data_IF_571434472649
#
_entry.id   IF_571434472649
#
_cell.length_a   1.000
_cell.length_b   1.000
_cell.length_c   1.000
_cell.angle_alpha   90.00
_cell.angle_beta   90.00
_cell.angle_gamma   90.00
#
_symmetry.space_group_name_H-M   'P 1'
#
loop_
_entity.id
_entity.type
_entity.pdbx_description
1 polymer ?
#
# COMPACT_ATOMS: atom_id res chain seq x y z
N UNK A 1 12.32 -18.64 9.63
CA UNK A 1 11.40 -17.61 9.44
C UNK A 1 11.20 -18.59 8.62
N UNK A 2 9.63 -19.53 9.24
CA UNK A 2 8.72 -19.82 8.73
C UNK A 2 7.79 -19.29 7.54
N UNK A 3 8.34 -19.83 6.13
CA UNK A 3 7.44 -19.23 5.15
C UNK A 3 5.94 -19.89 5.25
N UNK A 4 4.86 -19.46 5.44
CA UNK A 4 3.52 -19.35 5.95
C UNK A 4 2.82 -20.02 4.27
N UNK A 5 3.04 -20.96 4.21
CA UNK A 5 2.09 -21.43 3.03
C UNK A 5 0.68 -20.61 2.82
N UNK A 6 0.36 -19.99 2.15
CA UNK A 6 -1.05 -19.83 2.10
C UNK A 6 -1.38 -20.66 1.04
N UNK A 7 -2.26 -21.06 1.79
CA UNK A 7 -3.25 -21.72 0.17
C UNK A 7 -3.71 -21.25 -0.45
N UNK A 8 -3.70 -21.85 -1.96
CA UNK A 8 -3.48 -21.38 -3.14
C UNK A 8 -5.11 -21.54 -2.98
N UNK A 9 -5.76 -20.23 -3.19
CA UNK A 9 -7.14 -19.99 -3.27
C UNK A 9 -7.32 -20.68 -4.33
N UNK A 10 -8.81 -20.77 -5.10
CA UNK A 10 -9.43 -21.32 -5.72
C UNK A 10 -9.31 -20.15 -6.97
N UNK A 11 -9.18 -20.82 -8.10
CA UNK A 11 -9.33 -19.70 -9.10
C UNK A 11 -10.11 -18.60 -9.11
N UNK A 12 -11.64 -18.71 -8.74
CA UNK A 12 -12.91 -18.39 -8.53
C UNK A 12 -12.63 -17.21 -7.68
N UNK A 13 -12.33 -17.30 -6.04
CA UNK A 13 -11.52 -16.48 -5.30
C UNK A 13 -10.61 -15.51 -6.04
N UNK A 14 -9.55 -15.68 -6.57
CA UNK A 14 -8.56 -14.91 -7.10
C UNK A 14 -9.49 -13.38 -7.82
N UNK A 15 -10.05 -14.54 -8.88
CA UNK A 15 -11.09 -13.19 -9.69
C UNK A 15 -11.94 -12.02 -8.42
N UNK A 16 -12.46 -12.81 -7.72
CA UNK A 16 -13.36 -11.91 -6.75
C UNK A 16 -13.07 -10.99 -6.15
N UNK A 17 -11.23 -11.42 -5.63
CA UNK A 17 -10.50 -10.70 -4.86
C UNK A 17 -10.24 -9.50 -5.90
N UNK A 18 -9.65 -9.68 -7.13
CA UNK A 18 -9.45 -8.89 -8.38
C UNK A 18 -10.91 -7.91 -8.46
N UNK A 19 -11.93 -8.16 -8.51
CA UNK A 19 -12.81 -7.69 -8.35
C UNK A 19 -13.13 -6.16 -7.19
N UNK A 20 -12.97 -7.38 -5.91
CA UNK A 20 -12.90 -6.56 -4.80
C UNK A 20 -12.32 -5.40 -4.75
N UNK A 21 -11.09 -5.15 -5.15
CA UNK A 21 -9.87 -4.07 -5.07
C UNK A 21 -10.06 -3.05 -6.46
N UNK A 22 -10.57 -3.58 -7.25
CA UNK A 22 -11.20 -2.75 -8.60
C UNK A 22 -12.09 -1.77 -8.26
N UNK A 23 -12.91 -2.84 -7.64
CA UNK A 23 -14.44 -1.73 -7.24
C UNK A 23 -13.78 -1.05 -5.89
N UNK A 24 -13.34 -1.61 -5.33
CA UNK A 24 -12.71 -0.47 -4.06
C UNK A 24 -12.30 0.72 -4.62
N UNK A 25 -11.06 0.35 -5.22
CA UNK A 25 -10.23 1.20 -6.53
C UNK A 25 -11.47 2.69 -6.66
N UNK A 26 -12.35 2.10 -7.67
CA UNK A 26 -13.32 2.88 -8.56
C UNK A 26 -14.00 4.01 -7.71
N UNK A 27 -14.64 2.96 -6.56
CA UNK A 27 -15.48 4.10 -5.75
C UNK A 27 -14.53 5.06 -4.94
N UNK A 28 -13.38 4.79 -4.13
CA UNK A 28 -12.60 5.53 -3.47
C UNK A 28 -12.24 6.51 -4.49
N UNK A 29 -12.09 6.74 -5.31
CA UNK A 29 -11.80 8.11 -6.18
C UNK A 29 -13.31 8.42 -6.79
N UNK A 30 -14.26 8.14 -6.74
CA UNK A 30 -15.65 8.46 -6.00
C UNK A 30 -15.88 9.26 -4.84
N UNK A 31 -14.81 8.69 -3.94
CA UNK A 31 -15.03 9.39 -2.57
C UNK A 31 -16.63 8.74 -1.87
N UNK A 32 -16.97 7.40 -2.12
CA UNK A 32 -17.97 6.66 -1.88
C UNK A 32 -17.12 5.19 -1.35
N UNK A 33 -16.71 4.96 -1.09
CA UNK A 33 -16.21 3.64 -0.77
C UNK A 33 -16.15 3.39 0.60
N UNK A 34 -16.72 4.31 1.44
CA UNK A 34 -16.68 3.61 3.14
C UNK A 34 -17.70 2.63 3.22
N UNK A 35 -18.91 2.66 2.36
CA UNK A 35 -19.81 1.73 2.35
C UNK A 35 -19.90 1.31 0.92
N UNK A 36 -19.17 0.41 0.65
CA UNK A 36 -19.41 -1.03 1.30
C UNK A 36 -17.85 -1.51 1.96
N UNK A 37 -16.89 -0.68 1.71
CA UNK A 37 -15.73 -1.71 2.15
C UNK A 37 -15.28 -1.23 3.60
N UNK A 38 -15.43 0.34 4.43
CA UNK A 38 -14.31 0.48 5.12
C UNK A 38 -15.53 0.97 6.58
N UNK A 39 -16.93 0.67 6.16
CA UNK A 39 -17.79 0.68 7.54
C UNK A 39 -17.88 -0.11 8.49
N UNK A 40 -17.32 -0.99 8.30
CA UNK A 40 -16.96 -2.21 9.66
C UNK A 40 -16.24 -2.83 9.32
N UNK A 41 -15.19 -3.56 10.55
CA UNK A 41 -14.00 -4.20 10.62
C UNK A 41 -14.50 -5.26 9.89
N UNK A 42 -15.38 -6.05 9.50
CA UNK A 42 -15.47 -7.14 8.83
C UNK A 42 -15.52 -6.92 7.32
N UNK A 43 -15.81 -5.95 6.71
CA UNK A 43 -15.42 -5.26 5.33
C UNK A 43 -14.18 -4.56 4.93
N UNK A 44 -13.53 -4.35 6.63
CA UNK A 44 -11.77 -3.92 5.84
C UNK A 44 -11.07 -4.94 6.04
N UNK A 45 -11.49 -5.99 6.49
CA UNK A 45 -10.66 -7.29 6.97
C UNK A 45 -10.83 -8.19 5.58
N UNK A 46 -12.19 -8.29 4.74
CA UNK A 46 -12.44 -8.38 4.02
C UNK A 46 -11.63 -8.22 2.28
N UNK A 47 -11.31 -6.33 2.80
CA UNK A 47 -10.78 -5.62 1.50
C UNK A 47 -9.39 -6.31 1.95
N UNK A 48 -8.41 -6.28 2.51
CA UNK A 48 -7.10 -6.81 3.40
C UNK A 48 -7.10 -8.14 2.73
N UNK A 49 -7.93 -8.93 2.99
CA UNK A 49 -7.73 -10.59 2.27
C UNK A 49 -7.71 -10.39 1.26
N UNK A 50 -8.82 -9.62 0.56
CA UNK A 50 -8.58 -9.62 -1.15
C UNK A 50 -6.93 -9.27 -1.53
N UNK A 51 -6.61 -8.06 -0.99
CA UNK A 51 -5.26 -7.58 -1.31
C UNK A 51 -4.16 -8.55 -1.35
N UNK A 52 -3.96 -9.27 0.09
CA UNK A 52 -3.11 -10.37 0.37
C UNK A 52 -3.13 -11.54 -0.57
N UNK A 53 -4.42 -11.90 -1.25
CA UNK A 53 -4.71 -12.95 -1.67
C UNK A 53 -4.22 -12.59 -3.36
N UNK A 54 -4.53 -11.59 -3.79
CA UNK A 54 -4.02 -10.73 -5.10
C UNK A 54 -2.50 -10.84 -5.30
N UNK A 55 -2.13 -10.31 -4.09
CA UNK A 55 -0.08 -9.73 -4.26
C UNK A 55 0.28 -11.42 -3.97
N UNK A 56 -0.47 -12.47 -3.13
CA UNK A 56 0.78 -13.57 -3.36
C UNK A 56 0.32 -14.54 -4.33
N UNK A 57 -0.72 -14.33 -5.56
CA UNK A 57 -0.81 -15.21 -6.56
C UNK A 57 -1.06 -14.53 -7.90
N UNK A 58 -0.43 -15.31 -8.90
CA UNK A 58 0.06 -14.15 -10.07
C UNK A 58 -1.82 -14.33 -10.19
N UNK A 59 -1.86 -13.06 -12.04
CA UNK A 59 -2.58 -13.11 -12.58
C UNK A 59 -2.07 -12.12 -13.73
N UNK A 60 -1.97 -12.85 -14.85
CA UNK A 60 -1.31 -12.58 -16.53
C UNK A 60 -2.70 -11.78 -16.97
N UNK A 61 -3.58 -11.66 -17.05
CA UNK A 61 -4.57 -10.67 -17.54
C UNK A 61 -4.41 -9.32 -16.71
N UNK A 62 -4.11 -9.17 -15.61
CA UNK A 62 -3.57 -8.11 -14.78
C UNK A 62 -2.78 -7.36 -15.01
N UNK A 63 -1.69 -8.03 -15.84
CA UNK A 63 -0.20 -7.77 -15.94
C UNK A 63 0.51 -8.32 -14.40
N UNK A 64 0.15 -9.15 -13.65
CA UNK A 64 0.78 -8.92 -12.39
C UNK A 64 1.24 -10.85 -12.26
N UNK A 65 2.99 -10.91 -12.12
CA UNK A 65 3.36 -12.49 -11.74
C UNK A 65 3.62 -12.68 -11.04
N UNK A 66 3.40 -12.32 -9.86
CA UNK A 66 3.30 -12.57 -8.13
C UNK A 66 4.56 -12.57 -7.74
N UNK A 67 4.50 -12.23 -6.44
CA UNK A 67 5.89 -11.94 -5.68
C UNK A 67 7.19 -11.99 -6.13
N UNK A 68 7.29 -13.53 -6.42
CA UNK A 68 8.36 -14.41 -6.55
C UNK A 68 9.18 -13.96 -8.42
N UNK A 69 8.54 -12.93 -9.09
CA UNK A 69 8.86 -12.58 -10.34
C UNK A 69 9.59 -11.36 -10.02
N UNK A 70 10.08 -11.00 -10.77
CA UNK A 70 11.02 -9.44 -11.31
C UNK A 70 10.07 -8.89 -11.41
N UNK A 71 8.90 -8.59 -11.19
CA UNK A 71 8.10 -7.70 -11.26
C UNK A 71 8.21 -6.61 -10.04
N UNK A 72 8.08 -5.31 -10.40
CA UNK A 72 8.29 -4.15 -9.02
C UNK A 72 6.89 -3.90 -9.07
N UNK A 73 7.03 -3.81 -7.36
CA UNK A 73 6.13 -3.03 -7.13
C UNK A 73 6.12 -1.97 -6.18
N UNK A 74 5.07 -0.93 -6.51
CA UNK A 74 4.90 0.47 -6.06
C UNK A 74 4.05 0.79 -5.24
N UNK A 75 4.66 1.49 -4.34
CA UNK A 75 3.96 2.61 -3.24
C UNK A 75 4.12 3.84 -3.09
N UNK A 76 2.61 4.46 -3.13
CA UNK A 76 2.45 5.96 -2.85
C UNK A 76 1.74 6.12 -2.08
N UNK A 77 2.38 6.77 -0.37
CA UNK A 77 1.66 7.02 0.59
C UNK A 77 1.69 8.63 0.17
N UNK A 78 0.59 8.81 0.79
CA UNK A 78 0.16 10.16 0.68
C UNK A 78 -0.67 10.19 1.87
N UNK A 79 0.27 11.27 2.66
CA UNK A 79 -0.52 11.43 4.04
C UNK A 79 -0.35 13.44 4.66
N UNK A 80 -0.91 12.99 6.06
CA UNK A 80 -1.01 15.09 6.42
C UNK A 80 -0.05 15.40 7.00
N UNK A 81 1.49 14.22 7.54
CA UNK A 81 2.96 14.27 7.87
C UNK A 81 3.80 13.31 7.51
N UNK A 82 4.85 13.33 8.05
CA UNK A 82 5.76 11.93 7.29
C UNK A 82 5.48 10.85 8.72
N UNK A 83 4.93 11.36 9.73
CA UNK A 83 5.67 9.99 10.73
C UNK A 83 3.60 9.01 10.27
N UNK A 84 2.61 9.65 9.86
CA UNK A 84 1.90 8.64 9.06
C UNK A 84 2.06 8.19 8.04
N UNK A 85 3.00 8.74 7.09
CA UNK A 85 3.63 8.17 5.48
C UNK A 85 4.54 7.17 6.16
N UNK A 86 5.15 7.41 7.41
CA UNK A 86 6.34 6.60 7.26
C UNK A 86 5.93 5.03 8.09
N UNK A 87 4.63 5.08 9.33
CA UNK A 87 3.83 4.34 9.82
C UNK A 87 3.44 3.12 8.53
N UNK A 88 2.96 3.87 7.54
CA UNK A 88 2.29 3.14 6.22
C UNK A 88 2.63 2.53 5.82
N UNK A 89 3.55 2.77 5.09
CA UNK A 89 4.79 2.78 4.48
C UNK A 89 5.81 1.54 4.86
N UNK A 90 6.07 1.60 6.71
CA UNK A 90 6.25 0.32 7.15
C UNK A 90 5.86 -1.12 7.02
N UNK A 91 4.22 -0.61 7.48
CA UNK A 91 3.40 -1.75 7.41
C UNK A 91 2.83 -2.48 6.11
N UNK A 92 2.76 -2.04 4.94
CA UNK A 92 2.80 -2.11 4.10
C UNK A 92 4.05 -2.89 3.46
N UNK A 93 5.34 -2.52 3.40
CA UNK A 93 6.52 -3.60 3.72
C UNK A 93 6.52 -4.61 4.42
N UNK A 94 6.58 -4.82 5.50
CA UNK A 94 6.22 -5.73 6.46
C UNK A 94 5.19 -6.97 5.72
N UNK A 95 4.24 -6.53 5.50
CA UNK A 95 2.93 -7.24 5.59
C UNK A 95 2.98 -7.88 3.88
N UNK A 96 3.91 -7.44 3.30
CA UNK A 96 3.93 -7.83 1.67
C UNK A 96 5.48 -8.64 1.76
N UNK A 97 6.15 -8.76 2.79
CA UNK A 97 7.57 -9.07 2.84
C UNK A 97 8.19 -7.92 2.22
N UNK A 98 8.06 -7.32 1.74
CA UNK A 98 9.40 -5.90 0.63
C UNK A 98 9.76 -5.23 1.60
N UNK A 99 11.23 -5.47 1.21
CA UNK A 99 12.66 -4.26 2.02
C UNK A 99 11.72 -3.23 2.47
N UNK A 100 12.49 -2.43 3.66
CA UNK A 100 12.22 -1.61 4.09
C UNK A 100 13.33 -0.61 3.87
N UNK A 101 13.43 0.84 3.22
CA UNK A 101 13.95 1.10 2.74
C UNK A 101 14.06 2.88 3.40
N UNK A 102 14.98 3.14 3.70
CA UNK A 102 15.01 4.71 4.31
C UNK A 102 14.92 5.61 3.48
N UNK A 103 13.52 6.31 3.11
CA UNK A 103 13.29 7.60 2.27
C UNK A 103 14.64 8.47 2.18
N UNK A 104 14.61 8.77 1.40
CA UNK A 104 15.54 10.32 0.80
C UNK A 104 14.59 11.43 0.90
N UNK A 105 14.76 12.46 1.22
CA UNK A 105 14.19 14.14 1.08
C UNK A 105 14.89 14.38 -0.10
N UNK A 106 13.32 14.48 -0.87
CA UNK A 106 12.97 15.54 -3.07
C UNK A 106 12.92 16.81 -2.23
N UNK A 107 12.82 17.65 -1.00
CA UNK A 107 12.92 18.62 -0.15
C UNK A 107 14.18 19.38 -0.16
N UNK A 108 14.48 20.56 -0.83
CA UNK A 108 15.37 21.49 -1.01
C UNK A 108 15.49 21.93 0.42
N UNK A 109 16.77 21.54 0.64
CA UNK A 109 17.26 22.15 2.12
C UNK A 109 17.13 21.41 3.33
N UNK A 110 15.86 19.79 2.46
CA UNK A 110 15.92 19.13 3.97
C UNK A 110 16.66 18.02 3.73
N UNK A 111 17.77 17.84 4.98
CA UNK A 111 18.16 16.72 4.63
C UNK A 111 17.63 15.12 5.26
N UNK A 112 17.24 15.48 6.48
CA UNK A 112 16.55 14.75 7.31
C UNK A 112 14.91 14.36 6.72
N UNK A 113 14.38 13.69 5.98
CA UNK A 113 13.04 13.43 5.84
C UNK A 113 11.80 13.46 6.96
N UNK A 114 12.67 12.71 8.08
CA UNK A 114 11.33 12.83 8.83
C UNK A 114 10.98 14.23 9.76
N UNK A 115 11.93 15.35 9.14
CA UNK A 115 12.23 16.31 10.19
C UNK A 115 10.72 17.20 9.04
N UNK A 116 10.42 16.68 8.18
CA UNK A 116 9.28 17.38 6.93
C UNK A 116 8.24 17.82 7.98
N UNK A 117 7.12 18.92 7.62
CA UNK A 117 6.31 19.04 8.11
C UNK A 117 4.95 19.59 7.16
N UNK A 118 3.74 19.19 7.37
CA UNK A 118 2.96 19.41 6.51
C UNK A 118 2.60 17.85 5.29
N UNK A 119 1.77 17.94 4.58
CA UNK A 119 1.73 17.13 3.61
C UNK A 119 2.60 16.54 2.68
N UNK A 120 2.61 15.52 2.72
CA UNK A 120 4.16 14.58 2.10
C UNK A 120 3.39 13.41 1.05
N UNK A 121 4.04 13.05 -0.01
CA UNK A 121 4.29 12.19 -1.05
C UNK A 121 5.03 11.39 -0.63
N UNK A 122 5.53 9.68 -0.05
CA UNK A 122 6.44 8.84 -0.47
C UNK A 122 5.97 7.46 -1.29
N UNK A 123 7.52 7.87 -2.11
CA UNK A 123 7.54 6.91 -3.06
C UNK A 123 7.95 5.72 -2.75
N UNK A 124 7.70 4.47 -3.02
CA UNK A 124 8.75 3.27 -2.69
C UNK A 124 8.59 2.28 -4.34
N UNK A 125 9.70 1.99 -4.62
CA UNK A 125 9.52 0.94 -5.73
C UNK A 125 10.61 0.07 -5.15
N UNK A 126 10.07 -1.31 -5.07
CA UNK A 126 10.49 -2.54 -4.54
C UNK A 126 11.69 -2.98 -5.77
N UNK A 127 12.06 -3.03 -6.96
CA UNK A 127 12.93 -3.38 -7.74
C UNK A 127 14.30 -2.75 -7.60
N UNK A 128 13.98 -0.92 -7.71
CA UNK A 128 15.24 -0.35 -7.75
C UNK A 128 15.33 0.35 -6.37
N UNK A 129 14.79 -0.30 -5.18
CA UNK A 129 14.81 0.21 -4.30
C UNK A 129 15.13 2.12 -4.13
N UNK A 130 14.26 2.41 -5.19
CA UNK A 130 14.58 3.63 -4.63
C UNK A 130 13.16 4.81 -4.01
N UNK A 131 13.09 5.03 -2.90
CA UNK A 131 12.44 5.75 -1.86
C UNK A 131 12.82 6.67 -1.55
N UNK A 132 11.92 7.49 -1.76
CA UNK A 132 11.95 9.10 -1.52
C UNK A 132 10.63 9.71 -1.05
N UNK A 133 10.66 11.21 -0.30
CA UNK A 133 9.52 11.87 0.31
C UNK A 133 9.68 13.35 -0.50
N UNK A 134 8.41 14.03 -0.69
CA UNK A 134 8.17 15.16 -1.34
C UNK A 134 7.02 15.53 -0.46
N UNK A 135 7.39 17.33 -0.64
CA UNK A 135 5.72 17.60 -0.20
C UNK A 135 4.47 17.38 -1.10
N UNK A 136 3.26 17.40 -0.64
CA UNK A 136 2.25 17.26 -0.81
C UNK A 136 0.85 17.98 -0.61
N UNK A 137 0.81 18.86 -1.86
CA UNK A 137 -0.46 19.68 -1.29
C UNK A 137 -1.30 19.22 -1.85
N UNK A 138 -1.76 18.40 -2.12
CA UNK A 138 -3.09 17.61 -2.32
C UNK A 138 -3.99 17.10 -1.59
N UNK A 139 -5.28 17.06 -1.91
CA UNK A 139 -5.87 16.43 -1.27
C UNK A 139 -6.53 14.86 -0.63
N UNK A 140 -5.54 14.44 -1.60
CA UNK A 140 -5.54 12.42 -1.41
C UNK A 140 -5.19 12.39 -0.33
N UNK A 141 -5.64 11.34 0.45
CA UNK A 141 -4.50 10.10 1.89
C UNK A 141 -4.81 9.33 1.47
N UNK A 142 -3.91 8.05 1.55
CA UNK A 142 -3.78 6.82 1.85
C UNK A 142 -2.81 6.66 1.10
N UNK A 143 -2.36 4.70 1.03
CA UNK A 143 -1.75 4.31 -0.18
C UNK A 143 -2.14 3.50 -1.05
N UNK A 144 -1.24 4.08 -2.49
CA UNK A 144 -1.39 3.28 -3.57
C UNK A 144 -0.52 2.42 -3.80
N UNK A 145 -1.13 1.29 -4.51
CA UNK A 145 -0.07 0.08 -4.84
C UNK A 145 -0.41 -0.03 -6.28
N UNK A 146 0.95 -0.26 -6.97
CA UNK A 146 0.83 -0.46 -8.34
C UNK A 146 1.16 -2.01 -8.28
N UNK A 147 0.62 -3.38 -8.58
CA UNK A 147 1.00 -4.26 -9.07
C UNK A 147 0.73 -4.58 -10.46
N UNK A 148 1.55 -4.85 -11.21
CA UNK A 148 1.81 -5.35 -12.49
C UNK A 148 1.60 -3.86 -13.10
N UNK A 149 0.38 -3.89 -14.28
CA UNK A 149 -0.18 -2.68 -14.79
C UNK A 149 -1.12 -1.83 -14.39
N UNK A 150 -1.55 -2.46 -13.19
CA UNK A 150 -2.94 -1.95 -12.18
C UNK A 150 -2.42 -1.22 -11.04
N UNK A 151 -2.68 0.19 -10.96
CA UNK A 151 -3.09 1.00 -9.51
C UNK A 151 -4.31 0.57 -8.63
N UNK A 152 -4.03 0.18 -7.27
CA UNK A 152 -5.13 0.10 -6.85
C UNK A 152 -4.92 1.17 -5.47
N UNK A 153 -6.00 1.69 -5.25
CA UNK A 153 -5.82 2.40 -3.89
C UNK A 153 -6.96 3.45 -4.04
N UNK A 154 -6.63 4.93 -3.29
CA UNK A 154 -6.36 4.96 -2.11
C UNK A 154 -6.55 4.27 -0.77
N UNK A 155 -5.58 2.85 -0.52
CA UNK A 155 -6.01 2.82 0.98
C UNK A 155 -5.82 3.19 2.22
N UNK A 156 -6.48 2.85 3.27
CA UNK A 156 -6.31 3.51 4.64
C UNK A 156 -4.97 3.22 4.96
N UNK A 157 -4.19 4.57 5.46
CA UNK A 157 -3.15 4.91 6.12
C UNK A 157 -3.06 3.80 7.21
N UNK A 158 -3.99 3.43 8.15
CA UNK A 158 -4.10 2.50 8.90
C UNK A 158 -4.53 0.95 8.42
N UNK A 159 -3.91 0.44 7.20
CA UNK A 159 -4.76 -0.23 6.68
C UNK A 159 -4.61 -1.84 7.38
N UNK A 160 -3.41 -1.82 7.62
CA UNK A 160 -2.83 -3.20 8.44
C UNK A 160 -2.68 -2.83 9.56
N UNK A 161 -2.74 -2.01 10.54
CA UNK A 161 -2.78 -1.13 11.80
C UNK A 161 -3.63 -0.35 11.85
N UNK A 162 -5.13 -0.14 12.14
CA UNK A 162 -6.35 -0.12 12.27
C UNK A 162 -5.64 1.04 13.59
N UNK A 163 -5.10 0.25 14.77
CA UNK A 163 -4.79 1.18 16.08
C UNK A 163 -3.62 2.18 15.86
N UNK A 164 -3.02 2.06 15.06
CA UNK A 164 -2.04 2.77 15.16
C UNK A 164 -0.69 2.20 16.18
N UNK A 165 -1.00 1.10 16.85
CA UNK A 165 0.22 1.14 17.95
C UNK A 165 1.27 0.93 17.64
N UNK A 166 1.98 0.73 16.49
CA UNK A 166 3.20 0.58 16.82
C UNK A 166 3.94 2.01 15.73
N UNK A 167 4.56 2.63 16.62
CA UNK A 167 4.92 3.66 16.54
C UNK A 167 5.85 4.21 15.35
N UNK A 168 5.85 5.52 14.85
CA UNK A 168 6.66 5.48 13.25
C UNK A 168 7.79 4.73 13.48
N UNK A 169 8.40 4.28 12.25
CA UNK A 169 10.26 4.23 12.49
C UNK A 169 10.96 5.00 12.49
N UNK A 170 12.29 4.84 12.99
CA UNK A 170 13.30 5.84 13.36
C UNK A 170 13.92 5.86 11.73
N UNK A 171 14.15 6.51 10.80
CA UNK A 171 15.11 6.11 10.09
C UNK A 171 16.36 7.27 10.28
#
# INVERSE_FOLDING_TARGET
>A
MQRSCVPLGRPADLEAAWEILRDFTSKEFRGVAQDPYLSSAAKRQRLMAALKLVYAQPHPPAGWLGPESDMEVLLGVVASDIQYAARAYRDWCEELGLPLIPPNSRVDGVANPMQLRGGVYLKYNSKTQLCYVSRYDGRDRGVLIQLGQLQLGHFPLGFFDEAMAKPPPGF
#
